data_IF_997955987575
#
_entry.id   IF_997955987575
#
_cell.length_a   1.000
_cell.length_b   1.000
_cell.length_c   1.000
_cell.angle_alpha   90.00
_cell.angle_beta   90.00
_cell.angle_gamma   90.00
#
_symmetry.space_group_name_H-M   'P 1'
#
loop_
_entity.id
_entity.type
_entity.pdbx_description
1 polymer ?
#
# COMPACT_ATOMS: atom_id res chain seq x y z
N UNK A 1 31.33 -49.73 17.02
CA UNK A 1 30.72 -49.05 18.34
C UNK A 1 32.08 -47.55 18.45
N UNK A 2 32.07 -46.71 18.09
CA UNK A 2 33.17 -45.22 18.27
C UNK A 2 32.44 -45.27 19.47
N UNK A 3 33.01 -44.21 20.62
CA UNK A 3 32.85 -44.41 22.00
C UNK A 3 32.45 -42.23 22.11
N UNK A 4 31.63 -42.79 20.61
CA UNK A 4 30.73 -41.26 20.95
C UNK A 4 29.22 -41.82 19.61
N UNK A 5 28.43 -41.90 20.72
CA UNK A 5 27.04 -42.53 20.28
C UNK A 5 25.83 -41.82 19.05
N UNK A 6 26.87 -41.45 18.09
CA UNK A 6 26.46 -40.83 16.66
C UNK A 6 26.05 -42.21 15.98
N UNK A 7 24.54 -42.38 15.17
CA UNK A 7 24.26 -43.51 14.66
C UNK A 7 24.90 -42.78 13.24
N UNK A 8 25.95 -43.74 12.97
CA UNK A 8 26.51 -43.47 11.37
C UNK A 8 25.50 -43.43 10.21
N UNK A 9 24.92 -41.87 9.78
CA UNK A 9 23.79 -41.85 8.94
C UNK A 9 24.73 -41.45 7.37
N UNK A 10 24.94 -41.89 6.92
CA UNK A 10 25.44 -41.07 5.14
C UNK A 10 25.44 -39.76 5.02
N UNK A 11 25.87 -38.89 4.64
CA UNK A 11 26.31 -37.58 4.69
C UNK A 11 24.83 -37.61 3.60
N UNK A 12 24.69 -38.23 2.20
CA UNK A 12 23.55 -38.15 1.11
C UNK A 12 21.98 -37.88 2.23
N UNK A 13 21.88 -38.87 3.59
CA UNK A 13 20.52 -39.00 3.94
C UNK A 13 20.75 -37.92 5.06
N UNK A 14 21.38 -37.19 5.50
CA UNK A 14 21.38 -36.83 6.82
C UNK A 14 20.64 -35.23 6.61
N UNK A 15 19.89 -34.81 5.21
CA UNK A 15 18.63 -34.23 4.65
C UNK A 15 17.42 -34.74 4.90
N UNK A 16 17.56 -35.65 5.25
CA UNK A 16 16.30 -36.95 5.37
C UNK A 16 15.61 -36.79 6.33
N UNK A 17 14.05 -36.86 6.94
CA UNK A 17 13.68 -37.03 7.73
C UNK A 17 13.74 -38.93 7.74
N UNK A 18 14.56 -39.47 8.84
CA UNK A 18 13.80 -40.80 9.46
C UNK A 18 13.58 -41.09 10.52
N UNK A 19 13.44 -42.44 10.73
CA UNK A 19 12.91 -43.22 11.97
C UNK A 19 13.91 -43.77 12.42
N UNK A 20 14.63 -43.50 14.01
CA UNK A 20 15.39 -44.42 14.42
C UNK A 20 14.73 -45.21 15.28
N UNK A 21 15.19 -46.72 14.92
CA UNK A 21 14.62 -47.98 15.70
C UNK A 21 15.73 -48.95 15.99
N UNK A 22 17.04 -48.33 15.98
CA UNK A 22 18.01 -48.32 16.98
C UNK A 22 17.69 -48.55 18.84
N UNK A 23 17.38 -47.89 19.33
CA UNK A 23 17.13 -47.65 20.74
C UNK A 23 15.59 -48.63 21.03
N UNK A 24 15.70 -49.56 22.07
CA UNK A 24 14.74 -50.41 22.76
C UNK A 24 13.80 -49.81 23.55
N UNK A 25 14.06 -48.55 24.01
CA UNK A 25 12.71 -47.85 24.72
C UNK A 25 12.09 -47.20 24.27
N UNK A 26 12.51 -46.53 23.10
CA UNK A 26 11.61 -45.74 21.93
C UNK A 26 11.15 -46.88 20.97
N UNK A 27 11.96 -47.85 20.72
CA UNK A 27 10.99 -48.70 19.51
C UNK A 27 9.78 -48.61 19.31
N UNK A 28 9.14 -48.75 20.23
CA UNK A 28 7.56 -48.85 19.96
C UNK A 28 6.48 -47.82 19.87
N UNK A 29 7.55 -46.79 20.30
CA UNK A 29 6.70 -45.23 19.71
C UNK A 29 7.05 -45.16 18.33
N UNK A 30 8.63 -45.49 17.92
CA UNK A 30 9.10 -44.71 16.95
C UNK A 30 8.34 -46.10 15.75
N UNK A 31 8.34 -47.34 15.98
CA UNK A 31 7.43 -48.40 15.04
C UNK A 31 6.15 -47.95 14.79
N UNK A 32 5.49 -47.45 15.79
CA UNK A 32 3.77 -46.86 15.83
C UNK A 32 3.88 -45.63 14.68
N UNK A 33 4.96 -44.83 15.28
CA UNK A 33 5.41 -43.53 13.79
C UNK A 33 4.97 -44.01 12.48
N UNK A 34 6.21 -45.35 12.15
CA UNK A 34 6.47 -45.70 10.85
C UNK A 34 5.48 -45.96 10.26
N UNK A 35 4.46 -47.21 11.29
CA UNK A 35 3.45 -47.70 10.48
C UNK A 35 2.28 -46.71 9.92
N UNK A 36 2.48 -45.61 10.73
CA UNK A 36 1.75 -44.44 10.61
C UNK A 36 2.02 -43.93 8.87
N UNK A 37 3.24 -43.29 9.15
CA UNK A 37 4.02 -43.30 8.14
C UNK A 37 3.58 -43.95 6.71
N UNK A 38 3.78 -45.28 6.64
CA UNK A 38 3.48 -46.55 5.90
C UNK A 38 1.76 -46.17 5.14
N UNK A 39 1.07 -45.87 6.05
CA UNK A 39 -0.19 -46.44 6.22
C UNK A 39 -1.10 -44.46 5.53
N UNK A 40 -0.33 -43.27 5.73
CA UNK A 40 -0.66 -42.03 5.61
C UNK A 40 -2.03 -41.69 6.69
N UNK A 41 -1.58 -42.00 7.53
CA UNK A 41 -2.46 -41.71 8.67
C UNK A 41 -1.48 -40.82 9.79
N UNK A 42 -1.24 -39.86 10.04
CA UNK A 42 -0.25 -38.95 10.71
C UNK A 42 -1.21 -39.19 12.11
N UNK A 43 -0.62 -38.72 13.52
CA UNK A 43 -0.94 -38.81 14.56
C UNK A 43 -1.75 -37.00 14.40
N UNK A 44 -0.88 -36.36 13.73
CA UNK A 44 -1.85 -34.70 13.69
C UNK A 44 -2.66 -34.58 12.52
N UNK A 45 -3.53 -34.31 11.75
CA UNK A 45 -4.15 -34.19 10.66
C UNK A 45 -3.69 -32.70 10.90
N UNK A 46 -3.05 -32.14 9.69
CA UNK A 46 -2.64 -30.64 9.42
C UNK A 46 -4.08 -30.28 9.25
N UNK A 47 -4.25 -28.93 9.75
CA UNK A 47 -5.96 -28.51 9.64
C UNK A 47 -5.55 -28.53 8.23
N UNK A 48 -6.96 -28.15 7.62
CA UNK A 48 -6.63 -27.67 6.62
C UNK A 48 -6.44 -26.35 6.38
N UNK A 49 -5.41 -25.90 4.88
CA UNK A 49 -5.16 -24.60 4.94
C UNK A 49 -6.62 -23.84 4.95
N UNK A 50 -6.94 -22.84 5.42
CA UNK A 50 -7.64 -22.30 5.17
C UNK A 50 -7.75 -21.98 3.95
N UNK A 51 -9.03 -21.01 3.70
CA UNK A 51 -9.53 -20.70 2.14
C UNK A 51 -8.56 -19.60 1.99
N UNK A 52 -8.06 -19.80 0.55
CA UNK A 52 -7.03 -19.16 0.14
C UNK A 52 -7.17 -17.48 0.25
N UNK A 53 -7.19 -16.39 0.76
CA UNK A 53 -8.02 -15.36 0.51
C UNK A 53 -7.78 -15.00 -0.91
N UNK A 54 -8.92 -14.51 -1.12
CA UNK A 54 -9.53 -14.12 -2.36
C UNK A 54 -8.62 -12.93 -3.31
N UNK A 55 -7.73 -12.42 -2.60
CA UNK A 55 -6.80 -11.42 -3.10
C UNK A 55 -5.29 -12.49 -3.78
N UNK A 56 -5.25 -13.39 -3.60
CA UNK A 56 -4.45 -14.33 -4.54
C UNK A 56 -5.03 -15.25 -5.26
N UNK A 57 -6.42 -15.12 -5.39
CA UNK A 57 -6.72 -15.94 -6.85
C UNK A 57 -6.87 -14.98 -8.11
N UNK A 58 -6.39 -13.74 -7.84
CA UNK A 58 -6.34 -13.08 -9.23
C UNK A 58 -4.67 -13.28 -9.51
N UNK A 59 -4.69 -14.20 -10.91
CA UNK A 59 -3.57 -14.44 -11.59
C UNK A 59 -2.67 -13.50 -11.96
N UNK A 60 -2.50 -12.16 -11.60
CA UNK A 60 -2.22 -10.64 -12.05
C UNK A 60 -1.66 -10.37 -11.11
N UNK A 61 -0.58 -11.28 -10.18
CA UNK A 61 0.25 -10.89 -9.47
C UNK A 61 1.96 -10.78 -10.24
N UNK A 62 1.46 -9.37 -11.17
CA UNK A 62 2.50 -8.66 -11.55
C UNK A 62 2.88 -8.03 -10.31
N UNK A 63 4.06 -8.39 -9.56
CA UNK A 63 4.27 -7.26 -8.36
C UNK A 63 4.75 -6.14 -8.66
N UNK A 64 3.77 -5.45 -7.61
CA UNK A 64 3.79 -4.12 -8.04
C UNK A 64 5.72 -3.87 -7.94
N UNK A 65 6.25 -2.77 -8.47
CA UNK A 65 7.50 -2.29 -8.97
C UNK A 65 7.69 -2.08 -7.31
N UNK A 66 6.47 -1.38 -6.72
CA UNK A 66 6.81 -0.74 -5.61
C UNK A 66 6.85 -1.77 -4.44
N UNK A 67 6.10 -3.19 -4.77
CA UNK A 67 6.25 -4.08 -3.49
C UNK A 67 7.26 -4.79 -2.94
N UNK A 68 9.02 -4.72 -3.95
CA UNK A 68 10.03 -5.36 -3.32
C UNK A 68 10.22 -4.12 -1.89
N UNK A 69 10.14 -2.92 -2.29
CA UNK A 69 10.57 -1.90 -1.36
C UNK A 69 10.05 -1.45 -0.58
N UNK A 70 8.29 -1.59 -0.48
CA UNK A 70 7.32 -2.03 0.48
C UNK A 70 8.03 -3.02 1.85
N UNK A 71 8.48 -4.06 1.26
CA UNK A 71 8.21 -4.98 2.21
C UNK A 71 9.90 -4.91 3.19
N UNK A 72 10.86 -4.50 1.99
CA UNK A 72 12.18 -3.85 2.81
C UNK A 72 11.71 -2.87 3.93
N UNK A 73 11.08 -1.82 3.87
CA UNK A 73 10.36 -0.47 4.61
C UNK A 73 9.43 -1.46 5.55
N UNK A 74 8.46 -2.28 5.82
CA UNK A 74 8.04 -2.94 6.53
C UNK A 74 8.83 -3.76 7.51
N UNK A 75 9.52 -4.59 6.99
CA UNK A 75 10.18 -5.21 8.08
C UNK A 75 11.73 -4.01 8.71
N UNK A 76 11.94 -3.67 8.03
CA UNK A 76 12.90 -2.78 9.01
C UNK A 76 12.48 -1.54 10.26
N UNK A 77 10.97 -1.34 9.44
CA UNK A 77 10.27 -0.53 10.28
C UNK A 77 9.99 -1.59 11.93
N UNK A 78 9.08 -2.99 11.27
CA UNK A 78 9.05 -3.98 12.35
C UNK A 78 9.98 -4.46 13.28
N UNK A 79 11.00 -4.11 12.77
CA UNK A 79 12.34 -5.35 13.50
C UNK A 79 13.35 -3.50 13.98
N UNK A 80 12.72 -2.25 13.95
CA UNK A 80 13.99 -1.64 14.44
C UNK A 80 14.97 -1.23 13.59
N UNK A 81 15.25 -1.52 12.32
CA UNK A 81 16.58 -1.87 11.37
C UNK A 81 17.01 -0.44 11.83
N UNK A 82 18.48 -0.01 11.66
CA UNK A 82 19.13 1.42 11.24
C UNK A 82 19.10 2.13 10.27
N UNK A 83 18.65 1.19 8.75
CA UNK A 83 18.11 1.49 7.54
C UNK A 83 17.05 2.12 7.61
N UNK A 84 16.05 1.96 8.41
CA UNK A 84 14.53 2.47 8.21
C UNK A 84 14.38 4.05 7.42
N UNK A 85 14.87 4.84 7.40
CA UNK A 85 14.99 5.99 6.91
C UNK A 85 15.40 5.83 5.35
N UNK A 86 16.36 5.18 4.69
CA UNK A 86 17.32 4.54 3.88
C UNK A 86 15.94 3.75 2.91
N UNK A 87 14.97 2.95 3.93
CA UNK A 87 14.26 2.14 3.14
C UNK A 87 12.72 2.93 2.84
N UNK A 88 12.31 3.86 3.68
CA UNK A 88 10.82 4.56 3.15
C UNK A 88 11.43 5.64 2.48
N UNK A 89 12.46 6.19 2.33
CA UNK A 89 12.83 7.18 1.26
C UNK A 89 13.40 6.20 -0.18
N UNK A 90 13.62 5.18 -0.34
CA UNK A 90 13.61 4.47 -1.28
C UNK A 90 12.03 3.79 -2.03
N UNK A 91 11.05 3.07 -0.70
CA UNK A 91 9.99 3.58 -1.05
C UNK A 91 9.34 4.26 -1.67
N UNK A 92 9.12 5.95 -1.36
CA UNK A 92 8.66 6.69 -1.33
C UNK A 92 8.86 7.12 -3.15
N UNK A 93 10.33 7.17 -3.33
CA UNK A 93 10.86 7.57 -4.31
C UNK A 93 10.08 6.45 -5.27
N UNK A 94 10.22 4.88 -5.35
CA UNK A 94 9.94 4.41 -6.24
C UNK A 94 8.30 4.47 -6.92
N UNK A 95 7.33 4.92 -5.38
CA UNK A 95 5.99 5.18 -5.51
C UNK A 95 5.62 6.80 -5.86
N UNK A 96 6.43 7.40 -6.27
CA UNK A 96 6.22 8.85 -6.95
C UNK A 96 6.70 8.20 -8.77
N UNK A 97 7.71 7.72 -8.97
CA UNK A 97 7.65 7.07 -10.49
C UNK A 97 6.48 6.29 -10.67
N UNK A 98 6.34 5.26 -10.30
CA UNK A 98 4.80 4.93 -10.55
C UNK A 98 4.04 5.59 -10.54
N UNK A 99 3.54 6.65 -10.10
CA UNK A 99 2.50 7.34 -10.10
C UNK A 99 2.88 8.54 -11.46
N UNK A 100 4.12 8.68 -11.80
CA UNK A 100 4.31 9.44 -13.05
C UNK A 100 3.70 8.36 -14.55
N UNK A 101 3.83 7.38 -14.23
CA UNK A 101 3.08 5.84 -14.73
C UNK A 101 2.13 6.33 -15.38
N UNK A 102 0.77 6.59 -14.18
CA UNK A 102 -0.22 6.98 -14.47
C UNK A 102 -0.90 8.58 -15.35
N UNK A 103 0.31 8.86 -16.30
CA UNK A 103 -0.46 10.22 -16.70
C UNK A 103 -0.85 9.38 -17.70
N UNK A 104 -2.14 10.29 -18.13
CA UNK A 104 -2.97 10.18 -19.22
C UNK A 104 -2.58 10.76 -20.30
N UNK A 105 -1.87 9.88 -21.81
CA UNK A 105 -2.06 10.76 -22.82
C UNK A 105 -3.21 10.92 -23.70
N UNK A 106 -3.96 12.57 -24.15
CA UNK A 106 -4.72 12.07 -24.59
C UNK A 106 -4.66 11.49 -26.13
N UNK A 107 -3.90 11.49 -26.64
CA UNK A 107 -2.96 10.84 -28.33
C UNK A 107 -3.61 9.69 -28.29
N UNK A 108 -3.67 8.78 -27.03
CA UNK A 108 -3.33 7.74 -27.27
C UNK A 108 -4.58 6.85 -26.74
N UNK A 109 -5.64 7.58 -26.42
CA UNK A 109 -7.00 6.98 -25.97
C UNK A 109 -7.73 6.25 -27.05
N UNK A 110 -8.09 5.18 -26.62
CA UNK A 110 -9.15 4.53 -27.49
C UNK A 110 -10.65 4.41 -26.62
N UNK A 111 -10.48 4.98 -25.28
CA UNK A 111 -11.78 5.35 -24.66
C UNK A 111 -12.12 6.84 -24.64
N UNK A 112 -13.48 7.51 -23.69
CA UNK A 112 -13.32 8.39 -23.50
C UNK A 112 -12.15 9.00 -22.44
N UNK A 113 -12.46 10.49 -22.37
CA UNK A 113 -11.26 10.99 -21.17
C UNK A 113 -11.36 10.86 -19.80
N UNK A 114 -12.90 11.08 -19.37
CA UNK A 114 -13.06 11.07 -18.30
C UNK A 114 -13.50 9.51 -17.81
N UNK A 115 -13.62 7.95 -18.90
CA UNK A 115 -13.43 6.64 -18.97
C UNK A 115 -12.22 6.54 -18.05
N UNK A 116 -10.96 7.19 -19.11
CA UNK A 116 -9.76 6.89 -19.09
C UNK A 116 -9.19 7.65 -17.50
N UNK A 117 -9.60 8.61 -17.37
CA UNK A 117 -9.47 8.98 -15.44
C UNK A 117 -9.90 7.86 -14.63
N UNK A 118 -11.24 7.35 -14.82
CA UNK A 118 -11.60 6.33 -13.66
C UNK A 118 -11.02 5.03 -13.79
N UNK A 119 -10.27 4.53 -15.10
CA UNK A 119 -9.27 3.47 -15.20
C UNK A 119 -8.05 3.29 -14.47
N UNK A 120 -7.43 4.84 -15.01
CA UNK A 120 -6.25 5.24 -14.00
C UNK A 120 -5.93 5.31 -12.41
N UNK A 121 -7.81 5.54 -11.83
CA UNK A 121 -7.76 5.92 -10.54
C UNK A 121 -8.28 4.45 -9.90
N UNK A 122 -8.74 3.60 -10.82
CA UNK A 122 -9.32 2.20 -10.10
C UNK A 122 -7.52 1.31 -10.23
N UNK A 123 -6.55 1.74 -11.55
CA UNK A 123 -5.62 1.23 -11.45
C UNK A 123 -4.54 1.07 -10.70
N UNK A 124 -4.61 2.41 -9.77
CA UNK A 124 -3.97 2.53 -8.57
C UNK A 124 -4.06 1.94 -6.95
N UNK A 125 -5.70 1.20 -7.18
CA UNK A 125 -6.17 1.18 -5.96
C UNK A 125 -4.74 0.04 -4.98
N UNK A 126 -4.07 -1.34 -5.97
CA UNK A 126 -3.06 -1.81 -5.05
C UNK A 126 -1.93 -0.99 -4.44
N UNK A 127 -1.23 0.24 -5.33
CA UNK A 127 -0.08 1.15 -4.40
C UNK A 127 -0.83 1.82 -3.36
N UNK A 128 -2.13 2.46 -3.62
CA UNK A 128 -2.46 2.93 -2.69
C UNK A 128 -2.73 2.11 -0.99
N UNK A 129 -3.10 0.59 -1.75
CA UNK A 129 -3.27 -0.26 -0.19
C UNK A 129 -1.74 -0.66 -0.06
N UNK A 130 -1.04 -0.34 -0.32
CA UNK A 130 0.31 -0.80 -0.10
C UNK A 130 1.05 0.33 0.97
N UNK A 131 0.46 1.80 0.66
CA UNK A 131 0.33 2.86 1.42
C UNK A 131 -0.12 2.88 2.56
N UNK A 132 -1.17 2.66 2.77
CA UNK A 132 -2.16 2.37 3.54
C UNK A 132 -1.25 1.44 4.53
N UNK A 133 -0.80 0.19 4.26
CA UNK A 133 -0.41 -0.86 5.20
C UNK A 133 0.79 -0.29 5.73
N UNK A 134 1.68 0.49 4.92
CA UNK A 134 3.32 0.94 5.43
C UNK A 134 2.56 2.21 6.00
N UNK A 135 1.83 2.96 6.00
CA UNK A 135 1.39 4.16 7.09
C UNK A 135 1.04 3.33 8.38
N UNK A 136 -0.04 2.51 8.54
CA UNK A 136 -0.38 1.92 10.06
C UNK A 136 0.52 1.30 10.72
N UNK A 137 1.58 0.55 9.23
CA UNK A 137 2.89 -0.29 10.07
C UNK A 137 3.80 0.89 10.80
N UNK A 138 4.15 2.04 9.88
CA UNK A 138 5.05 2.96 10.92
C UNK A 138 4.27 3.62 12.29
N UNK A 139 3.49 3.78 12.19
CA UNK A 139 2.40 4.22 13.26
C UNK A 139 2.29 3.45 14.32
N UNK A 140 2.09 1.68 14.49
CA UNK A 140 2.22 1.22 14.91
C UNK A 140 3.86 0.69 15.99
N UNK A 141 4.69 0.80 15.03
CA UNK A 141 6.08 0.68 15.68
C UNK A 141 6.81 1.13 15.54
N UNK A 142 7.33 2.18 15.14
CA UNK A 142 7.61 3.73 15.20
C UNK A 142 7.36 4.75 14.70
N UNK A 143 6.51 5.22 15.79
CA UNK A 143 5.97 6.54 15.21
C UNK A 143 6.49 7.93 15.76
N UNK A 144 7.82 7.73 14.92
CA UNK A 144 8.88 8.80 15.08
C UNK A 144 8.42 10.49 14.98
N UNK A 145 8.62 11.39 15.39
CA UNK A 145 8.62 13.08 14.95
C UNK A 145 9.11 12.75 13.29
N UNK A 146 10.22 12.04 12.76
CA UNK A 146 10.71 11.89 11.89
C UNK A 146 10.44 11.21 10.72
N UNK A 147 9.36 10.59 11.13
CA UNK A 147 8.51 9.26 10.19
C UNK A 147 7.60 10.50 9.76
N UNK A 148 6.91 11.20 10.51
CA UNK A 148 5.77 12.36 10.32
C UNK A 148 6.41 13.29 9.14
N UNK A 149 7.22 13.81 9.43
CA UNK A 149 7.95 14.96 7.88
C UNK A 149 8.47 14.11 6.73
N UNK A 150 8.69 12.80 6.85
CA UNK A 150 8.34 12.31 5.83
C UNK A 150 7.51 11.89 5.35
N UNK A 151 6.53 11.57 5.84
CA UNK A 151 5.09 11.85 5.05
C UNK A 151 4.45 13.80 4.56
N UNK A 152 4.68 13.75 5.54
CA UNK A 152 4.45 15.66 4.91
C UNK A 152 5.47 16.14 3.65
N UNK A 153 6.84 15.32 3.63
CA UNK A 153 7.34 15.95 2.53
C UNK A 153 7.48 14.92 1.57
N UNK A 154 6.55 13.69 1.81
CA UNK A 154 5.98 12.79 0.54
C UNK A 154 4.96 13.45 0.01
N UNK A 155 3.70 14.19 0.69
CA UNK A 155 2.75 15.05 -0.01
C UNK A 155 3.00 16.59 -0.40
N UNK A 156 4.02 16.81 -0.33
CA UNK A 156 4.54 17.84 -0.63
C UNK A 156 5.03 17.63 -1.98
N UNK A 157 5.71 16.80 -2.20
CA UNK A 157 6.46 16.24 -3.42
C UNK A 157 5.42 15.26 -4.54
N UNK A 158 4.31 15.38 -3.94
CA UNK A 158 3.08 14.76 -4.90
C UNK A 158 2.17 16.02 -5.59
N UNK A 159 2.15 17.36 -5.04
CA UNK A 159 1.57 18.78 -5.31
C UNK A 159 1.66 18.93 -6.73
N UNK A 160 2.76 18.66 -7.22
CA UNK A 160 3.63 18.96 -8.85
C UNK A 160 2.61 18.56 -9.64
N UNK A 161 1.86 17.20 -9.45
CA UNK A 161 1.31 16.00 -10.40
C UNK A 161 -0.24 16.29 -10.78
N UNK A 162 -1.02 17.33 -9.79
CA UNK A 162 -1.95 17.85 -9.95
C UNK A 162 -2.33 18.93 -11.13
N UNK A 163 -0.96 19.52 -11.24
CA UNK A 163 -0.62 20.72 -12.38
C UNK A 163 -0.20 20.52 -13.32
N UNK A 164 -0.14 21.00 -14.28
CA UNK A 164 0.58 20.69 -15.52
C UNK A 164 2.37 21.24 -15.42
N UNK A 165 3.51 20.40 -16.14
CA UNK A 165 4.43 20.17 -15.56
C UNK A 165 5.14 21.53 -16.21
N UNK A 166 6.42 22.12 -15.71
CA UNK A 166 6.78 22.95 -16.42
C UNK A 166 7.41 22.61 -17.89
N UNK A 167 7.31 23.51 -18.88
CA UNK A 167 7.09 23.91 -20.02
C UNK A 167 6.24 23.02 -20.69
N UNK A 168 4.96 23.03 -20.62
CA UNK A 168 4.12 22.26 -21.18
C UNK A 168 3.08 23.01 -21.52
N UNK A 169 2.86 23.24 -23.15
CA UNK A 169 2.19 24.49 -23.40
C UNK A 169 0.95 24.08 -23.60
N UNK A 170 0.13 23.15 -24.13
CA UNK A 170 -0.83 22.53 -24.30
C UNK A 170 -1.75 21.27 -23.41
N UNK A 171 -2.24 21.97 -23.01
CA UNK A 171 -3.12 21.17 -21.76
C UNK A 171 -4.67 21.37 -21.43
N UNK A 172 -5.19 20.40 -21.20
CA UNK A 172 -6.38 20.84 -20.39
C UNK A 172 -6.86 21.01 -18.69
N UNK A 173 -6.91 21.42 -18.81
CA UNK A 173 -7.06 21.62 -16.81
C UNK A 173 -7.54 19.83 -16.03
N UNK A 174 -8.32 19.34 -16.81
CA UNK A 174 -8.69 18.17 -16.55
C UNK A 174 -7.70 16.99 -16.57
N UNK A 175 -6.15 17.39 -17.73
CA UNK A 175 -5.96 16.18 -17.67
C UNK A 175 -5.03 15.58 -16.53
N UNK A 176 -5.28 16.21 -15.66
CA UNK A 176 -4.60 15.64 -14.40
C UNK A 176 -5.62 15.12 -13.30
N UNK A 177 -7.23 15.41 -13.68
CA UNK A 177 -8.00 14.92 -12.80
C UNK A 177 -7.85 13.29 -11.84
N UNK A 178 -7.06 12.53 -12.55
CA UNK A 178 -6.47 10.93 -11.96
C UNK A 178 -5.73 11.70 -10.91
N UNK A 179 -4.81 12.66 -10.76
CA UNK A 179 -3.53 12.79 -9.89
C UNK A 179 -4.06 13.42 -8.77
N UNK A 180 -5.44 14.41 -8.88
CA UNK A 180 -6.00 15.18 -8.07
C UNK A 180 -7.21 14.48 -7.48
N UNK A 181 -7.63 13.32 -7.52
CA UNK A 181 -8.24 12.51 -7.04
C UNK A 181 -7.61 11.56 -6.06
N UNK A 182 -6.75 10.96 -6.95
CA UNK A 182 -5.41 9.96 -6.16
C UNK A 182 -5.15 10.80 -5.38
N UNK A 183 -4.25 12.06 -5.38
CA UNK A 183 -3.54 12.48 -3.59
C UNK A 183 -4.76 12.89 -2.80
N UNK A 184 -5.58 13.41 -3.54
CA UNK A 184 -6.95 13.71 -1.97
C UNK A 184 -7.09 12.32 -1.39
N UNK A 185 -7.44 11.48 -2.14
CA UNK A 185 -7.43 9.83 -1.55
C UNK A 185 -6.75 9.55 -0.22
N UNK A 186 -5.47 9.66 -0.86
CA UNK A 186 -4.19 9.40 -0.05
C UNK A 186 -4.04 10.17 1.13
N UNK A 187 -4.37 11.48 0.86
CA UNK A 187 -4.27 12.33 2.10
C UNK A 187 -5.48 12.04 3.13
N UNK A 188 -6.84 11.80 2.48
CA UNK A 188 -8.02 11.45 3.63
C UNK A 188 -7.59 10.27 4.51
N UNK A 189 -7.07 9.22 3.88
CA UNK A 189 -6.49 7.38 4.12
C UNK A 189 -5.49 7.84 5.38
N UNK A 190 -4.28 9.05 5.08
CA UNK A 190 -3.34 9.65 5.95
C UNK A 190 -4.24 9.83 7.46
N UNK A 191 -4.60 11.03 7.06
CA UNK A 191 -5.67 11.67 8.43
C UNK A 191 -6.41 10.66 8.87
N UNK A 192 -7.53 9.41 8.36
CA UNK A 192 -7.97 8.48 8.83
C UNK A 192 -7.52 7.69 10.01
N UNK A 193 -5.96 7.08 9.47
CA UNK A 193 -5.14 6.37 10.01
C UNK A 193 -4.88 7.12 11.37
N UNK A 194 -4.15 8.22 11.38
CA UNK A 194 -4.12 9.30 12.22
C UNK A 194 -4.74 9.19 13.27
N UNK A 195 -5.53 9.16 12.92
CA UNK A 195 -7.17 9.80 13.87
C UNK A 195 -7.37 8.41 14.60
N UNK A 196 -7.69 7.23 13.64
CA UNK A 196 -7.62 5.81 14.26
C UNK A 196 -6.50 5.62 15.29
N UNK A 197 -5.41 5.96 14.70
CA UNK A 197 -4.12 5.75 16.37
C UNK A 197 -3.99 7.04 17.31
N UNK A 198 -5.39 7.90 17.40
CA UNK A 198 -5.30 8.73 18.21
C UNK A 198 -3.94 9.44 18.13
N UNK A 199 -3.72 9.72 16.94
CA UNK A 199 -2.00 10.79 16.52
C UNK A 199 -3.11 12.00 16.32
N UNK A 200 -3.14 12.90 17.11
CA UNK A 200 -4.42 14.34 17.05
C UNK A 200 -2.90 15.49 16.87
N UNK A 201 -1.73 15.76 17.59
CA UNK A 201 -0.60 16.35 17.22
C UNK A 201 0.00 16.28 15.67
N UNK A 202 -0.34 14.74 15.39
CA UNK A 202 0.24 14.33 13.60
C UNK A 202 -0.75 15.06 12.94
N UNK A 203 -2.21 14.53 13.00
CA UNK A 203 -3.07 15.53 12.22
C UNK A 203 -3.13 16.80 12.43
N UNK A 204 -2.67 17.58 13.45
CA UNK A 204 -2.56 18.98 13.36
C UNK A 204 -1.26 19.56 12.56
N UNK A 205 -0.33 18.69 12.69
CA UNK A 205 1.23 18.71 11.84
C UNK A 205 0.56 19.05 10.39
N UNK A 206 -0.37 17.98 10.18
CA UNK A 206 -0.28 17.95 8.44
C UNK A 206 -1.19 18.88 7.85
N UNK A 207 -2.48 19.15 8.93
CA UNK A 207 -3.16 20.23 8.80
C UNK A 207 -2.83 21.99 8.82
N UNK A 208 -1.89 22.27 10.13
CA UNK A 208 -1.26 23.58 10.18
C UNK A 208 -0.02 24.06 9.24
N UNK A 209 0.97 22.57 9.20
CA UNK A 209 1.83 22.64 8.40
C UNK A 209 1.89 23.09 6.83
N UNK A 210 2.62 24.24 6.32
CA UNK A 210 2.26 24.96 4.87
C UNK A 210 3.22 23.93 4.41
N UNK A 211 3.13 23.32 2.96
CA UNK A 211 3.67 23.18 1.70
C UNK A 211 3.93 23.66 0.76
N UNK A 212 5.07 23.19 0.55
CA UNK A 212 5.87 23.87 -0.88
C UNK A 212 5.73 23.95 -1.87
N UNK A 213 4.75 24.54 -2.89
CA UNK A 213 4.90 24.29 -4.38
C UNK A 213 5.21 25.70 -5.14
N UNK A 214 6.30 25.87 -5.73
CA UNK A 214 7.13 26.79 -6.55
C UNK A 214 6.13 27.57 -7.23
N UNK A 215 5.12 26.99 -8.25
CA UNK A 215 4.22 27.88 -8.78
C UNK A 215 3.88 28.25 -8.56
N UNK A 216 3.42 28.69 -6.95
CA UNK A 216 2.91 29.74 -5.99
C UNK A 216 3.24 31.01 -6.01
N UNK A 217 4.51 31.13 -6.32
CA UNK A 217 5.78 32.42 -6.37
C UNK A 217 4.91 33.10 -7.64
N UNK A 218 4.46 32.71 -8.60
CA UNK A 218 4.08 33.59 -9.81
C UNK A 218 3.05 33.80 -9.48
N UNK A 219 1.95 34.12 -8.74
CA UNK A 219 0.93 34.95 -8.29
C UNK A 219 1.06 35.39 -7.23
N UNK A 220 2.39 36.04 -6.63
CA UNK A 220 2.01 36.69 -5.91
C UNK A 220 2.34 36.48 -4.24
N UNK A 221 2.85 35.08 -4.62
CA UNK A 221 2.50 34.01 -3.18
C UNK A 221 3.80 33.85 -2.39
N UNK A 222 4.13 32.99 -1.59
CA UNK A 222 5.40 32.80 -0.94
C UNK A 222 5.86 31.46 -1.12
N UNK A 223 5.00 31.05 -2.60
CA UNK A 223 5.36 29.15 -2.52
C UNK A 223 5.10 28.45 -1.49
N UNK A 224 4.44 28.74 -0.74
CA UNK A 224 3.44 27.93 -0.01
C UNK A 224 1.92 27.78 0.00
N UNK A 225 1.65 26.70 -0.03
CA UNK A 225 -0.23 26.89 -0.16
C UNK A 225 -0.64 25.74 1.66
N UNK A 226 -1.62 25.85 1.84
CA UNK A 226 -1.90 25.32 3.24
C UNK A 226 -2.55 23.53 2.54
N UNK A 227 -3.04 22.74 3.48
CA UNK A 227 -3.69 21.67 3.16
C UNK A 227 -4.60 21.58 1.89
N UNK A 228 -5.60 22.54 1.71
CA UNK A 228 -6.55 22.48 0.93
C UNK A 228 -5.84 22.11 -0.51
N UNK A 229 -4.74 22.56 -1.27
CA UNK A 229 -4.12 22.30 -1.86
C UNK A 229 -4.39 20.85 -2.20
N UNK A 230 -4.52 20.11 -1.47
CA UNK A 230 -4.95 18.37 -1.67
C UNK A 230 -6.01 17.63 -1.86
N UNK A 231 -7.49 18.87 -1.62
CA UNK A 231 -8.89 18.70 -2.07
C UNK A 231 -9.05 19.55 -3.80
N UNK A 232 -8.74 19.36 -4.59
CA UNK A 232 -8.45 19.91 -6.06
C UNK A 232 -9.72 19.00 -6.59
N UNK A 233 -10.56 20.31 -7.01
CA UNK A 233 -11.85 19.49 -8.11
C UNK A 233 -11.73 18.59 -8.89
N UNK A 234 -12.16 17.27 -9.42
CA UNK A 234 -12.53 16.55 -10.13
C UNK A 234 -13.39 16.83 -11.35
N UNK A 235 -12.94 17.50 -12.07
CA UNK A 235 -14.36 17.46 -13.48
C UNK A 235 -14.45 16.27 -13.84
N UNK A 236 -13.48 15.50 -14.74
CA UNK A 236 -14.00 14.64 -15.58
C UNK A 236 -14.70 13.53 -14.67
N UNK A 237 -15.02 13.03 -13.53
CA UNK A 237 -15.90 12.47 -12.88
C UNK A 237 -17.26 12.65 -13.07
N UNK A 238 -17.56 14.65 -13.23
CA UNK A 238 -19.06 15.12 -12.86
C UNK A 238 -19.13 14.79 -14.63
N UNK A 239 -18.23 15.23 -15.39
CA UNK A 239 -18.50 15.05 -17.09
C UNK A 239 -19.08 13.74 -17.29
N UNK A 240 -18.22 12.57 -16.70
CA UNK A 240 -18.58 10.82 -16.85
C UNK A 240 -20.22 11.14 -16.46
N UNK A 241 -20.12 11.52 -14.93
CA UNK A 241 -21.86 11.40 -14.33
C UNK A 241 -22.78 11.94 -15.47
N UNK A 242 -22.84 13.10 -15.77
CA UNK A 242 -23.58 13.42 -16.59
C UNK A 242 -23.63 12.83 -18.21
N UNK A 243 -22.76 12.43 -18.24
CA UNK A 243 -23.01 11.73 -19.87
C UNK A 243 -23.28 10.31 -19.87
N UNK A 244 -23.53 9.53 -18.85
CA UNK A 244 -23.56 8.33 -18.43
C UNK A 244 -24.88 8.52 -17.77
N UNK A 245 -25.50 9.50 -17.40
CA UNK A 245 -26.96 9.99 -15.95
C UNK A 245 -26.95 8.71 -15.17
N UNK A 246 -25.79 8.84 -15.19
CA UNK A 246 -25.73 8.49 -13.59
C UNK A 246 -26.40 8.69 -12.15
N UNK A 247 -27.00 10.23 -12.03
CA UNK A 247 -27.61 11.01 -11.03
C UNK A 247 -26.98 10.82 -9.72
N UNK A 248 -25.70 10.70 -9.70
CA UNK A 248 -25.15 10.90 -8.18
C UNK A 248 -24.93 12.34 -7.87
N UNK A 249 -25.28 12.04 -6.86
CA UNK A 249 -25.28 12.91 -5.63
C UNK A 249 -23.42 13.50 -5.63
N UNK A 250 -23.04 12.85 -4.68
CA UNK A 250 -21.28 12.74 -4.29
C UNK A 250 -20.63 11.94 -5.00
N UNK A 251 -20.03 11.95 -6.18
CA UNK A 251 -19.38 11.65 -6.69
C UNK A 251 -18.11 11.08 -6.37
N UNK A 252 -17.59 11.67 -5.49
CA UNK A 252 -16.07 11.68 -4.60
C UNK A 252 -16.28 10.18 -3.65
N UNK A 253 -17.76 10.86 -2.34
CA UNK A 253 -17.77 9.84 -1.91
C UNK A 253 -18.22 8.35 -2.54
N UNK A 254 -19.15 8.52 -3.54
CA UNK A 254 -19.35 7.16 -4.34
C UNK A 254 -18.07 6.22 -4.31
N UNK A 255 -16.67 7.03 -5.00
CA UNK A 255 -15.45 6.04 -5.20
C UNK A 255 -14.90 6.25 -3.91
N UNK A 256 -14.72 6.97 -3.04
CA UNK A 256 -14.12 6.66 -1.77
C UNK A 256 -15.11 5.17 -1.03
N UNK A 257 -16.06 5.18 -1.06
CA UNK A 257 -16.82 4.04 -0.53
C UNK A 257 -16.69 3.10 -1.50
N UNK A 258 -16.86 2.89 -2.85
CA UNK A 258 -16.18 1.71 -3.59
C UNK A 258 -14.77 1.38 -3.18
N UNK A 259 -13.93 2.14 -3.29
CA UNK A 259 -12.68 2.05 -2.76
C UNK A 259 -12.04 1.23 -1.50
N UNK A 260 -12.74 1.53 -0.58
CA UNK A 260 -13.02 1.08 1.05
C UNK A 260 -13.31 -0.43 1.25
N UNK A 261 -13.32 -0.87 0.19
CA UNK A 261 -12.85 -2.76 -0.08
C UNK A 261 -11.47 -3.23 0.13
N UNK A 262 -11.11 -4.51 0.89
CA UNK A 262 -9.85 -5.07 1.20
C UNK A 262 -8.80 -3.68 1.68
N UNK A 263 -9.27 -2.80 2.54
CA UNK A 263 -8.57 -1.87 3.67
C UNK A 263 -8.98 -2.20 4.91
N UNK A 264 -8.25 -1.74 5.90
CA UNK A 264 -8.55 -2.06 7.51
C UNK A 264 -9.31 -0.60 8.10
N UNK A 265 -10.02 0.18 6.94
CA UNK A 265 -10.67 1.19 7.47
C UNK A 265 -12.23 1.03 6.85
N UNK A 266 -13.12 1.83 7.53
CA UNK A 266 -14.18 1.99 7.26
C UNK A 266 -14.40 2.79 6.48
N UNK A 267 -15.23 2.90 5.54
CA UNK A 267 -16.02 3.89 4.93
C UNK A 267 -15.80 5.83 5.66
N UNK A 268 -16.45 5.64 6.80
CA UNK A 268 -17.03 6.27 7.76
C UNK A 268 -15.59 7.14 8.58
N UNK A 269 -14.80 6.56 8.52
CA UNK A 269 -13.58 6.62 9.66
C UNK A 269 -12.79 7.22 7.96
N UNK A 270 -13.21 7.53 6.77
CA UNK A 270 -12.54 8.19 5.40
C UNK A 270 -13.62 9.87 5.59
N UNK A 271 -14.89 9.62 5.92
CA UNK A 271 -15.81 11.01 5.88
C UNK A 271 -15.51 11.28 6.92
N UNK A 272 -15.13 10.83 7.92
CA UNK A 272 -14.65 11.94 9.49
C UNK A 272 -13.39 12.56 9.18
N UNK A 273 -12.35 11.96 8.51
CA UNK A 273 -11.35 12.87 7.91
C UNK A 273 -11.42 14.09 6.74
N UNK A 274 -12.49 13.40 6.06
CA UNK A 274 -12.78 14.57 4.89
C UNK A 274 -13.93 16.07 5.99
N UNK A 275 -13.98 15.90 7.28
CA UNK A 275 -15.02 16.56 7.90
C UNK A 275 -14.08 17.85 8.65
N UNK A 276 -12.65 16.76 8.95
CA UNK A 276 -11.59 17.73 9.68
C UNK A 276 -10.74 18.72 8.94
#
# INVERSE_FOLDING_TARGET
KDEEENTYVPEYYQSRIYIDLSEDDLYSENFDRLLRWIFDKPLHKKPDIGKKPEYLFVEDTSSLSTTAKFRRASDAIKRDKPYVEGALNDYFFTFKENLEKMRIDRSKLDVKFDEAVVQSIDSFIPYRNEFIELFSTILSYNPSKSSILKIHNFFEKLIPYQFAPVGMKEYKNTDFDNFRFIIHELYLYAIAILIKYEKFEEVNHLLTKRYYYPKYYRYGKDGMCDFTIFNQHTRSICYRNKRLNLNLLSLRAVFLKKHCTGVPLKFDHIMQADFV
#
